data_IF_498625469431
#
_entry.id   IF_498625469431
#
_cell.length_a   1.000
_cell.length_b   1.000
_cell.length_c   1.000
_cell.angle_alpha   90.00
_cell.angle_beta   90.00
_cell.angle_gamma   90.00
#
_symmetry.space_group_name_H-M   'P 1'
#
loop_
_entity.id
_entity.type
_entity.pdbx_description
1 polymer ?
#
# COMPACT_ATOMS: atom_id res chain seq x y z
N UNK A 1 0.74 13.77 7.55
CA UNK A 1 0.45 12.62 7.84
C UNK A 1 -0.76 12.36 7.14
N UNK A 2 -0.92 11.09 6.70
CA UNK A 2 -2.44 10.14 6.46
C UNK A 2 -3.72 10.50 6.44
N UNK A 3 -3.62 10.89 8.06
CA UNK A 3 -5.05 10.72 8.89
C UNK A 3 -5.10 12.27 9.14
N UNK A 4 -4.49 13.33 8.94
CA UNK A 4 -4.98 14.86 8.60
C UNK A 4 -5.78 14.78 7.13
N UNK A 5 -5.62 13.93 5.90
CA UNK A 5 -6.59 14.00 4.89
C UNK A 5 -7.97 13.38 5.28
N UNK A 6 -7.99 12.11 5.89
CA UNK A 6 -8.86 11.29 6.30
C UNK A 6 -9.81 12.53 7.19
N UNK A 7 -9.38 13.23 8.29
CA UNK A 7 -10.00 13.76 9.15
C UNK A 7 -10.65 15.33 8.71
N UNK A 8 -9.81 15.71 7.52
CA UNK A 8 -9.93 17.54 7.11
C UNK A 8 -11.31 16.72 5.71
N UNK A 9 -11.31 16.07 5.41
CA UNK A 9 -12.99 15.11 4.24
C UNK A 9 -14.16 14.95 5.29
N UNK A 10 -13.81 14.93 6.49
CA UNK A 10 -14.98 13.91 7.22
C UNK A 10 -15.15 12.58 6.54
N UNK A 11 -13.94 11.63 6.14
CA UNK A 11 -13.88 10.65 5.26
C UNK A 11 -14.35 9.73 6.49
N UNK A 12 -14.04 9.91 7.99
CA UNK A 12 -15.27 8.71 8.37
C UNK A 12 -16.72 8.66 8.68
N UNK A 13 -17.22 10.03 8.09
CA UNK A 13 -18.83 10.29 7.98
C UNK A 13 -19.03 8.74 7.06
N UNK A 14 -18.68 8.96 6.02
CA UNK A 14 -18.84 8.38 3.94
C UNK A 14 -18.03 6.38 4.07
N UNK A 15 -16.80 6.55 5.14
CA UNK A 15 -15.88 5.28 5.06
C UNK A 15 -15.75 4.95 6.34
N UNK A 16 -16.20 3.77 6.83
CA UNK A 16 -15.54 3.21 7.95
C UNK A 16 -14.28 2.53 8.40
N UNK A 17 -13.96 2.92 9.44
CA UNK A 17 -12.75 2.30 10.29
C UNK A 17 -12.91 0.78 10.09
N UNK A 18 -12.32 -0.19 9.80
CA UNK A 18 -12.40 -1.68 10.44
C UNK A 18 -11.32 -1.56 11.92
N UNK A 19 -11.76 -2.31 12.54
CA UNK A 19 -11.07 -2.43 13.76
C UNK A 19 -11.41 -3.56 14.17
N UNK A 20 -9.72 -4.61 14.46
CA UNK A 20 -10.02 -5.86 15.02
C UNK A 20 -10.12 -5.56 16.67
N UNK A 21 -10.54 -6.76 16.85
CA UNK A 21 -11.09 -7.02 18.28
C UNK A 21 -10.72 -7.73 19.14
N UNK A 22 -10.31 -8.31 20.51
CA UNK A 22 -10.48 -9.51 21.14
C UNK A 22 -12.09 -9.52 21.23
N UNK A 23 -12.11 -11.25 22.28
CA UNK A 23 -12.95 -11.36 22.49
C UNK A 23 -13.94 -10.72 23.60
N UNK A 24 -12.99 -9.64 24.85
CA UNK A 24 -13.35 -8.52 25.44
C UNK A 24 -13.65 -7.38 24.69
N UNK A 25 -13.79 -7.09 23.21
CA UNK A 25 -14.34 -6.08 22.52
C UNK A 25 -12.92 -4.97 22.84
N UNK A 26 -11.97 -5.57 22.87
CA UNK A 26 -10.72 -4.27 23.07
C UNK A 26 -10.22 -4.23 21.84
N UNK A 27 -9.60 -3.01 21.42
CA UNK A 27 -9.57 -2.58 19.90
C UNK A 27 -7.97 -3.08 19.78
N UNK A 28 -7.34 -3.64 19.49
CA UNK A 28 -6.04 -4.99 18.91
C UNK A 28 -5.49 -3.73 17.67
N UNK A 29 -6.10 -3.38 16.65
CA UNK A 29 -5.49 -2.47 15.35
C UNK A 29 -6.87 -1.85 14.54
N UNK A 30 -6.05 -1.20 13.51
CA UNK A 30 -7.04 -0.31 13.09
C UNK A 30 -6.84 -0.29 11.52
N UNK A 31 -7.98 -0.30 10.79
CA UNK A 31 -7.46 -0.32 8.84
C UNK A 31 -8.11 1.30 8.61
N UNK A 32 -7.80 2.09 7.67
CA UNK A 32 -8.54 3.23 7.27
C UNK A 32 -8.74 2.79 5.72
N UNK A 33 -9.39 2.56 5.11
CA UNK A 33 -9.73 2.46 3.62
C UNK A 33 -10.80 2.57 3.46
N UNK A 34 -10.55 3.20 1.84
CA UNK A 34 -12.21 3.08 0.82
C UNK A 34 -12.02 2.64 -0.21
N UNK A 35 -13.17 2.40 -0.69
CA UNK A 35 -13.37 2.21 -2.06
C UNK A 35 -14.14 2.66 -2.75
N UNK A 36 -13.39 2.84 -4.01
CA UNK A 36 -14.26 3.86 -4.98
C UNK A 36 -15.59 3.75 -5.63
N UNK A 37 -16.34 4.44 -6.18
CA UNK A 37 -17.78 4.24 -6.70
C UNK A 37 -17.93 2.96 -7.55
N UNK A 38 -16.57 3.20 -8.67
CA UNK A 38 -16.78 2.20 -9.99
C UNK A 38 -15.90 0.45 -9.25
N UNK A 39 -15.57 0.74 -8.26
CA UNK A 39 -14.87 -0.81 -7.90
C UNK A 39 -13.76 -0.46 -8.58
N UNK A 40 -13.08 0.63 -8.59
CA UNK A 40 -11.59 0.78 -9.68
C UNK A 40 -10.37 0.59 -8.94
N UNK A 41 -10.50 1.07 -7.32
CA UNK A 41 -9.35 0.89 -6.39
C UNK A 41 -9.87 1.09 -5.18
N UNK A 42 -9.41 0.20 -4.51
CA UNK A 42 -9.68 0.05 -3.14
C UNK A 42 -7.84 1.00 -2.11
N UNK A 43 -8.41 2.16 -1.59
CA UNK A 43 -7.66 2.75 -0.95
C UNK A 43 -7.48 2.30 0.38
N UNK A 44 -5.70 1.96 0.50
CA UNK A 44 -5.56 1.76 2.20
C UNK A 44 -4.35 3.10 2.40
N UNK A 45 -5.27 3.71 3.43
CA UNK A 45 -4.91 4.89 3.92
C UNK A 45 -3.58 5.10 5.25
N UNK A 46 -4.21 4.10 6.20
CA UNK A 46 -3.62 3.68 7.58
C UNK A 46 -3.91 2.34 7.84
N UNK A 47 -2.42 1.63 8.14
CA UNK A 47 -2.96 0.96 9.56
C UNK A 47 -2.35 1.05 10.50
N UNK A 48 -3.24 0.69 11.76
CA UNK A 48 -2.63 1.20 13.00
C UNK A 48 -2.28 -0.28 13.79
N UNK A 49 -1.53 -0.60 14.44
CA UNK A 49 -0.90 -1.43 15.38
C UNK A 49 -0.58 -0.68 16.61
N UNK A 50 -1.26 -0.42 17.86
CA UNK A 50 -1.16 0.31 19.55
C UNK A 50 0.77 -0.37 19.31
N UNK A 51 1.67 -0.10 20.04
CA UNK A 51 2.61 -0.82 20.45
C UNK A 51 3.24 -1.85 20.96
N UNK A 52 2.13 -1.66 22.43
CA UNK A 52 1.83 -2.96 22.90
C UNK A 52 0.71 -4.36 22.59
N UNK A 53 0.59 -4.08 21.19
CA UNK A 53 -0.28 -5.25 20.55
C UNK A 53 0.76 -5.46 19.02
N UNK A 54 1.59 -5.07 18.68
CA UNK A 54 2.68 -5.15 17.52
C UNK A 54 3.27 -6.59 17.78
N UNK A 55 3.34 -6.91 16.64
CA UNK A 55 4.28 -8.76 16.78
C UNK A 55 3.28 -9.86 17.01
N UNK A 56 1.87 -9.37 17.26
CA UNK A 56 0.91 -10.44 17.17
C UNK A 56 0.45 -10.99 15.98
N UNK A 57 0.67 -10.40 14.68
CA UNK A 57 -0.09 -10.46 13.45
C UNK A 57 -1.35 -9.74 13.25
N UNK A 58 -2.19 -9.20 13.79
CA UNK A 58 -3.25 -8.12 13.95
C UNK A 58 -3.16 -7.20 12.72
N UNK A 59 -2.22 -6.74 12.43
CA UNK A 59 -2.32 -5.82 10.97
C UNK A 59 -2.00 -6.49 9.82
N UNK A 60 -1.75 -8.30 9.50
CA UNK A 60 -1.60 -9.13 8.74
C UNK A 60 -3.45 -9.88 8.79
N UNK A 61 -3.90 -9.96 9.62
CA UNK A 61 -5.01 -10.35 9.94
C UNK A 61 -6.33 -9.25 9.46
N UNK A 62 -5.95 -8.02 9.72
CA UNK A 62 -6.98 -6.64 9.47
C UNK A 62 -6.97 -6.75 8.03
N UNK A 63 -5.27 -6.64 7.17
CA UNK A 63 -5.55 -6.50 6.00
C UNK A 63 -6.16 -8.21 4.92
N UNK A 64 -6.12 -9.16 5.98
CA UNK A 64 -6.83 -9.70 5.03
C UNK A 64 -8.11 -9.50 4.67
N UNK A 65 -8.75 -9.25 6.07
CA UNK A 65 -10.34 -8.80 5.84
C UNK A 65 -10.88 -7.83 5.18
N UNK A 66 -9.94 -6.77 5.02
CA UNK A 66 -10.31 -5.88 3.17
C UNK A 66 -9.77 -6.40 2.23
N UNK A 67 -9.56 -7.68 2.02
CA UNK A 67 -8.58 -8.05 1.06
C UNK A 67 -10.05 -9.00 0.47
N UNK A 68 -10.65 -9.76 1.42
CA UNK A 68 -11.85 -10.24 1.76
C UNK A 68 -13.08 -9.11 1.36
N UNK A 69 -12.98 -8.38 1.74
CA UNK A 69 -14.20 -7.44 1.27
C UNK A 69 -14.04 -7.13 -0.19
N UNK A 70 -12.68 -6.75 -0.96
CA UNK A 70 -12.05 -6.34 -1.90
C UNK A 70 -12.98 -6.92 -3.08
N UNK A 71 -12.83 -8.55 -2.76
CA UNK A 71 -12.90 -9.64 -3.25
C UNK A 71 -14.16 -9.46 -3.40
N UNK A 72 -15.13 -9.58 -2.53
CA UNK A 72 -16.34 -9.80 -2.56
C UNK A 72 -17.08 -8.50 -3.24
N UNK A 73 -16.94 -7.13 -3.08
CA UNK A 73 -17.07 -6.62 -3.74
C UNK A 73 -16.34 -6.55 -5.67
N UNK A 74 -15.92 -7.38 -5.59
CA UNK A 74 -14.67 -7.11 -6.97
C UNK A 74 -14.04 -5.85 -7.56
N UNK A 75 -13.33 -5.32 -6.33
CA UNK A 75 -12.59 -4.19 -6.69
C UNK A 75 -11.39 -4.54 -7.34
N UNK A 76 -11.05 -4.14 -8.94
CA UNK A 76 -9.96 -4.17 -9.94
C UNK A 76 -8.68 -4.25 -9.01
N UNK A 77 -8.15 -3.26 -8.17
CA UNK A 77 -7.07 -2.93 -7.77
C UNK A 77 -6.81 -2.69 -6.17
N UNK A 78 -5.79 -2.55 -5.22
CA UNK A 78 -5.62 -1.33 -4.52
C UNK A 78 -4.34 -0.70 -4.36
N UNK A 79 -4.32 0.75 -3.55
CA UNK A 79 -3.13 1.39 -3.35
C UNK A 79 -3.22 1.96 -1.93
N UNK A 80 -1.84 2.11 -1.85
CA UNK A 80 -1.22 2.38 -0.22
C UNK A 80 0.19 3.61 -0.92
N UNK A 81 0.59 3.92 0.12
CA UNK A 81 1.62 4.46 0.28
C UNK A 81 1.88 3.81 1.48
N UNK A 82 3.80 3.83 1.61
CA UNK A 82 4.31 2.97 2.62
C UNK A 82 5.74 3.77 2.82
N UNK A 83 5.79 4.44 4.14
CA UNK A 83 7.08 4.49 5.03
C UNK A 83 8.24 3.58 5.62
N UNK A 84 9.10 4.05 5.32
CA UNK A 84 10.54 3.39 5.69
C UNK A 84 10.53 2.33 6.62
N UNK A 85 10.23 2.93 7.84
CA UNK A 85 9.98 1.64 8.79
C UNK A 85 8.67 0.24 8.63
N UNK A 86 7.61 0.70 7.63
CA UNK A 86 7.17 -0.52 7.24
C UNK A 86 7.40 -1.00 6.24
N UNK A 87 8.07 -1.19 5.12
CA UNK A 87 8.74 -1.75 4.37
C UNK A 87 8.61 -3.30 4.39
N UNK A 88 9.13 -3.72 5.33
CA UNK A 88 9.83 -5.19 6.19
C UNK A 88 8.40 -6.04 5.67
N UNK A 89 7.49 -5.33 6.69
CA UNK A 89 6.00 -5.57 6.65
C UNK A 89 5.53 -6.13 5.21
N UNK A 90 5.62 -4.97 4.54
CA UNK A 90 4.34 -4.98 3.22
C UNK A 90 5.82 -6.32 2.27
N UNK A 91 6.81 -6.11 2.00
CA UNK A 91 7.53 -6.58 1.13
C UNK A 91 7.47 -8.27 1.65
N UNK A 92 7.27 -8.53 3.45
CA UNK A 92 6.79 -10.07 3.47
C UNK A 92 5.54 -10.56 2.81
N UNK A 93 5.04 -9.45 2.35
CA UNK A 93 3.17 -9.61 2.02
C UNK A 93 3.28 -9.85 0.40
N UNK A 94 4.16 -9.57 -0.60
CA UNK A 94 4.88 -9.45 -1.35
C UNK A 94 4.22 -8.00 -2.70
N UNK A 95 4.36 -7.12 -1.95
CA UNK A 95 4.23 -6.01 -2.33
C UNK A 95 5.12 -5.60 -2.89
N UNK A 96 4.91 -4.59 -4.21
CA UNK A 96 5.96 -3.80 -5.00
C UNK A 96 5.86 -2.46 -4.75
N UNK A 97 7.00 -1.26 -5.17
CA UNK A 97 6.60 -0.34 -5.09
C UNK A 97 7.46 0.21 -6.35
N UNK A 98 6.84 1.60 -7.13
CA UNK A 98 6.58 1.83 -8.07
C UNK A 98 7.54 3.37 -8.10
N UNK A 99 7.90 4.33 -6.78
CA UNK A 99 8.73 5.39 -7.10
C UNK A 99 7.98 6.15 -5.61
N UNK A 100 8.56 7.24 -5.09
CA UNK A 100 8.22 7.85 -3.83
C UNK A 100 7.16 8.79 -4.15
N UNK A 101 6.26 9.58 -3.43
CA UNK A 101 5.23 10.36 -3.52
C UNK A 101 5.93 11.89 -3.35
N UNK A 102 5.26 12.67 -2.70
CA UNK A 102 6.15 14.34 -2.87
C UNK A 102 6.59 14.43 -1.29
N UNK A 103 6.07 13.42 -0.42
CA UNK A 103 6.85 13.52 0.99
C UNK A 103 7.70 12.51 1.00
N UNK A 104 7.86 11.83 0.35
CA UNK A 104 9.16 10.45 0.56
C UNK A 104 8.38 9.61 0.50
N UNK A 105 7.20 9.07 1.06
CA UNK A 105 6.50 7.84 0.80
C UNK A 105 6.47 6.80 -0.14
N UNK A 106 6.91 5.70 -0.13
CA UNK A 106 6.97 4.70 -1.09
C UNK A 106 5.72 4.05 -1.48
N UNK A 107 5.04 4.30 -3.20
CA UNK A 107 3.90 4.41 -3.64
C UNK A 107 3.48 2.51 -4.31
N UNK A 108 2.77 2.04 -4.07
CA UNK A 108 2.17 1.07 -4.16
C UNK A 108 0.82 0.51 -5.01
N UNK A 109 0.59 -0.20 -5.88
CA UNK A 109 -0.28 0.04 -6.79
C UNK A 109 -0.54 -1.28 -7.60
N UNK A 110 -1.58 -2.07 -7.12
CA UNK A 110 -0.99 -3.26 -7.94
C UNK A 110 -3.18 -3.91 -8.13
N UNK A 111 -2.70 -4.98 -9.06
CA UNK A 111 -4.18 -5.62 -8.82
C UNK A 111 -4.73 -6.15 -7.88
N UNK A 112 -5.41 -6.04 -7.22
CA UNK A 112 -6.26 -6.99 -6.43
C UNK A 112 -6.33 -9.11 -6.68
N UNK A 113 -5.17 -9.55 -6.02
CA UNK A 113 -5.09 -10.68 -6.28
C UNK A 113 -6.26 -11.70 -5.73
N UNK A 114 -6.74 -12.42 -6.82
CA UNK A 114 -7.87 -13.53 -7.30
C UNK A 114 -8.13 -14.37 -5.70
N UNK A 115 -7.00 -14.80 -5.12
CA UNK A 115 -7.30 -15.62 -4.22
C UNK A 115 -6.84 -14.94 -2.39
N UNK A 116 -7.05 -13.73 -2.40
CA UNK A 116 -6.90 -12.75 -1.61
C UNK A 116 -5.32 -12.27 -1.21
N UNK A 117 -5.20 -11.86 0.12
CA UNK A 117 -3.88 -11.14 0.39
C UNK A 117 -2.97 -12.50 0.37
N UNK A 118 -3.17 -13.55 0.62
CA UNK A 118 -1.90 -14.65 0.64
C UNK A 118 -1.38 -15.40 -0.70
N UNK A 119 -2.23 -14.76 -1.75
CA UNK A 119 -1.59 -14.89 -3.30
C UNK A 119 -1.27 -13.52 -3.83
N UNK A 120 -1.02 -12.92 -3.05
CA UNK A 120 -0.27 -11.25 -3.80
C UNK A 120 1.46 -11.65 -4.13
N UNK A 121 2.29 -12.68 -2.72
CA UNK A 121 3.40 -13.07 -3.09
C UNK A 121 3.42 -13.60 -4.43
N UNK A 122 2.57 -14.51 -4.56
CA UNK A 122 2.81 -15.69 -6.22
C UNK A 122 2.07 -14.63 -7.25
N UNK A 123 1.32 -13.66 -6.95
CA UNK A 123 0.93 -13.50 -8.06
C UNK A 123 2.27 -11.77 -8.26
N UNK A 124 2.92 -11.17 -7.39
CA UNK A 124 4.17 -10.40 -7.59
C UNK A 124 5.20 -11.09 -8.34
N UNK A 125 5.38 -12.12 -8.30
CA UNK A 125 6.74 -13.31 -8.25
C UNK A 125 6.49 -13.62 -9.96
N UNK A 126 5.34 -13.61 -10.65
CA UNK A 126 5.10 -14.47 -11.29
C UNK A 126 4.37 -14.13 -13.15
N UNK A 127 3.74 -12.66 -12.22
CA UNK A 127 3.42 -11.70 -13.25
C UNK A 127 3.85 -10.66 -14.06
N UNK A 128 4.04 -10.70 -15.51
CA UNK A 128 4.15 -9.75 -16.44
C UNK A 128 3.75 -8.39 -15.75
N UNK A 129 5.36 -7.36 -15.78
CA UNK A 129 5.28 -6.00 -15.18
C UNK A 129 4.28 -5.31 -16.15
N UNK A 130 3.74 -5.15 -17.14
CA UNK A 130 2.74 -4.65 -18.01
C UNK A 130 1.49 -5.47 -17.51
N UNK A 131 1.35 -5.91 -17.13
CA UNK A 131 0.03 -6.63 -16.33
C UNK A 131 0.33 -5.81 -14.77
N UNK A 132 1.09 -5.77 -14.41
CA UNK A 132 1.41 -5.08 -12.91
C UNK A 132 0.66 -4.15 -12.68
N UNK A 133 1.14 -3.06 -13.72
CA UNK A 133 1.18 -1.45 -13.84
C UNK A 133 0.22 -0.98 -14.54
N UNK A 134 -0.63 -0.09 -14.19
CA UNK A 134 -1.91 0.44 -14.87
C UNK A 134 -1.45 2.07 -14.93
N UNK A 135 -1.48 2.87 -16.07
CA UNK A 135 -1.08 3.62 -17.29
C UNK A 135 -0.72 4.62 -16.48
N UNK A 136 -1.20 5.15 -15.41
CA UNK A 136 -1.46 7.10 -15.37
C UNK A 136 -1.19 6.98 -13.59
N UNK A 137 0.74 6.75 -13.41
CA UNK A 137 1.68 6.73 -12.07
C UNK A 137 2.22 8.24 -12.40
N UNK A 138 1.84 9.43 -12.85
CA UNK A 138 2.20 10.94 -13.10
C UNK A 138 2.80 11.43 -11.78
N UNK A 139 2.14 10.91 -10.61
CA UNK A 139 2.03 11.37 -9.40
C UNK A 139 3.35 11.48 -8.63
N UNK A 140 4.24 9.73 -8.80
CA UNK A 140 5.68 9.93 -8.25
C UNK A 140 6.70 9.96 -9.45
N UNK A 141 6.94 10.36 -10.58
CA UNK A 141 8.14 10.74 -11.33
C UNK A 141 8.71 11.89 -10.93
N UNK A 142 10.00 11.45 -10.69
CA UNK A 142 10.88 12.41 -10.57
C UNK A 142 10.80 13.27 -9.02
N UNK A 143 9.73 13.01 -8.40
CA UNK A 143 9.90 13.33 -7.10
C UNK A 143 10.91 12.52 -5.65
N UNK A 144 11.97 11.82 -6.30
CA UNK A 144 13.04 11.06 -5.87
C UNK A 144 14.16 12.74 -5.97
N UNK A 145 13.86 13.06 -7.19
CA UNK A 145 14.86 14.56 -6.80
C UNK A 145 14.50 15.76 -6.29
N UNK A 146 13.29 15.50 -5.24
CA UNK A 146 13.08 17.10 -4.52
C UNK A 146 13.32 16.40 -3.09
N UNK A 147 13.76 14.96 -2.61
CA UNK A 147 13.93 14.00 -1.28
C UNK A 147 15.35 15.65 -0.66
N UNK A 148 15.21 15.90 0.46
CA UNK A 148 16.52 16.37 1.44
C UNK A 148 17.35 15.29 1.04
N UNK A 149 18.64 15.84 1.76
CA UNK A 149 20.24 15.24 1.86
C UNK A 149 19.56 13.79 2.79
N UNK A 150 18.64 14.05 3.98
CA UNK A 150 18.29 13.14 5.43
C UNK A 150 17.23 11.94 4.49
N UNK A 151 16.36 12.33 3.42
CA UNK A 151 15.97 11.46 2.95
C UNK A 151 16.34 10.85 2.16
N UNK A 152 17.13 11.76 0.88
CA UNK A 152 17.83 10.66 0.30
C UNK A 152 18.35 9.56 0.31
N UNK A 153 19.58 9.93 2.01
CA UNK A 153 20.11 8.57 2.71
C UNK A 153 19.37 7.34 2.61
N UNK A 154 17.67 7.91 3.33
CA UNK A 154 16.79 6.88 3.86
C UNK A 154 16.32 6.02 2.33
N UNK A 155 16.30 6.88 1.39
CA UNK A 155 16.03 6.28 0.48
C UNK A 155 16.58 5.57 -0.36
N UNK A 156 17.77 6.06 -0.40
CA UNK A 156 19.40 4.82 -1.46
C UNK A 156 19.08 3.47 -0.29
N UNK A 157 18.89 3.46 1.04
CA UNK A 157 18.76 2.32 1.67
C UNK A 157 18.10 1.89 1.24
N UNK A 158 16.71 2.16 1.19
CA UNK A 158 15.44 1.28 1.53
C UNK A 158 15.50 0.80 -0.42
N UNK A 159 15.75 1.33 -1.24
CA UNK A 159 15.62 1.20 -2.38
C UNK A 159 17.05 -0.50 -2.33
N UNK A 160 18.10 -0.50 -1.70
CA UNK A 160 18.64 -1.81 -1.65
C UNK A 160 17.55 -2.72 -0.50
N UNK A 161 16.98 -2.51 0.29
CA UNK A 161 16.19 -3.14 1.07
C UNK A 161 15.01 -3.79 0.19
N UNK A 162 14.55 -2.82 -0.72
CA UNK A 162 13.34 -3.67 -1.71
C UNK A 162 13.72 -4.38 -2.86
N UNK A 163 14.99 -4.15 -3.15
CA UNK A 163 15.75 -5.30 -4.48
C UNK A 163 14.54 -4.92 -5.50
N UNK A 164 14.64 -6.22 -5.75
CA UNK A 164 13.26 -6.70 -7.04
C UNK A 164 12.16 -6.17 -7.00
N UNK A 165 11.69 -6.12 -5.42
CA UNK A 165 10.17 -5.56 -5.48
C UNK A 165 10.61 -3.50 -5.31
N UNK A 166 11.22 -3.10 -5.99
CA UNK A 166 11.57 -1.60 -6.69
C UNK A 166 11.56 -1.65 -7.90
N UNK A 167 10.05 -1.00 -8.55
CA UNK A 167 10.15 -1.38 -10.35
C UNK A 167 9.70 0.13 -10.65
N UNK A 168 10.96 1.12 -10.28
CA UNK A 168 10.56 2.12 -10.83
C UNK A 168 11.51 2.21 -11.73
N UNK A 169 12.39 1.64 -12.46
CA UNK A 169 13.05 1.76 -13.50
C UNK A 169 12.02 1.38 -15.07
N UNK A 170 11.41 0.21 -14.48
CA UNK A 170 10.79 -0.71 -15.39
C UNK A 170 9.51 0.46 -15.71
N UNK A 171 8.80 1.02 -14.79
CA UNK A 171 8.24 2.13 -15.00
C UNK A 171 8.38 2.90 -15.63
N UNK A 172 9.55 3.46 -15.58
CA UNK A 172 10.17 4.36 -16.71
C UNK A 172 10.16 4.53 -17.91
N UNK A 173 10.57 2.92 -18.11
CA UNK A 173 10.77 2.37 -19.58
C UNK A 173 9.97 2.25 -20.06
N UNK A 174 8.74 1.86 -19.05
CA UNK A 174 6.97 2.05 -20.08
C UNK A 174 6.77 3.35 -20.46
N UNK A 175 7.00 4.52 -19.89
CA UNK A 175 6.76 5.46 -20.48
C UNK A 175 7.38 6.46 -21.81
N UNK A 176 8.37 5.66 -21.92
CA UNK A 176 9.16 6.31 -22.80
C UNK A 176 9.05 5.47 -24.24
N UNK A 177 8.25 4.34 -23.76
CA UNK A 177 8.28 3.36 -25.00
C UNK A 177 6.37 3.53 -25.33
N UNK A 178 5.84 4.40 -24.93
CA UNK A 178 4.09 4.42 -25.42
C UNK A 178 4.35 5.51 -26.24
#
# INVERSE_FOLDING_TARGET
MSLDWWDRHFSWKRHKCLVLCDEDNRHLCYVFFNIDRYRMYMTIHNIFTPLVTRRHGYAHELLNEIFEIALEKRVRRFKLTSISTSLDFYLSLGFVYWGVNSVGDYYCDLPVPQNGLGALLSMTSVTDIHTLIDGNISKINGNELNLSDTQMQIYEKDKIKMGKHYLHSAFLAKQQGG
#
